data_IF_026597880279
#
_entry.id   IF_026597880279
#
_cell.length_a   1.000
_cell.length_b   1.000
_cell.length_c   1.000
_cell.angle_alpha   90.00
_cell.angle_beta   90.00
_cell.angle_gamma   90.00
#
_symmetry.space_group_name_H-M   'P 1'
#
loop_
_entity.id
_entity.type
_entity.pdbx_description
1 polymer ?
#
# COMPACT_ATOMS: atom_id res chain seq x y z
N UNK A 1 36.37 -32.86 -17.11
CA UNK A 1 37.04 -32.00 -17.92
C UNK A 1 38.17 -31.94 -18.25
N UNK A 2 38.19 -32.26 -19.69
CA UNK A 2 39.93 -32.14 -20.05
C UNK A 2 40.91 -31.27 -20.11
N UNK A 3 41.79 -31.05 -19.47
CA UNK A 3 42.42 -29.33 -18.97
C UNK A 3 42.84 -28.93 -20.38
N UNK A 4 42.98 -28.22 -21.36
CA UNK A 4 43.62 -27.58 -22.09
C UNK A 4 44.48 -26.98 -21.40
N UNK A 5 46.06 -28.57 -22.30
CA UNK A 5 46.93 -27.63 -22.29
C UNK A 5 47.39 -26.52 -22.56
N UNK A 6 47.46 -25.54 -22.03
CA UNK A 6 48.46 -24.47 -22.28
C UNK A 6 49.45 -24.10 -21.37
N UNK A 7 50.71 -23.28 -22.57
CA UNK A 7 52.19 -23.07 -22.06
C UNK A 7 52.13 -22.73 -20.68
N UNK A 8 51.59 -22.18 -19.49
CA UNK A 8 51.83 -22.40 -18.37
C UNK A 8 51.52 -23.52 -17.56
N UNK A 9 51.04 -24.41 -17.81
CA UNK A 9 51.16 -25.99 -17.44
C UNK A 9 52.51 -26.36 -17.44
N UNK A 10 53.65 -25.76 -17.98
CA UNK A 10 55.34 -26.69 -18.79
C UNK A 10 56.12 -26.76 -16.92
N UNK A 11 55.19 -26.59 -15.53
CA UNK A 11 55.67 -26.93 -15.23
C UNK A 11 55.21 -28.10 -14.19
N UNK A 12 53.71 -28.21 -14.33
CA UNK A 12 53.41 -29.46 -14.28
C UNK A 12 53.59 -30.91 -14.25
N UNK A 13 54.21 -30.34 -16.01
CA UNK A 13 55.12 -32.16 -16.64
C UNK A 13 55.80 -32.17 -15.66
N UNK A 14 57.19 -31.39 -15.37
CA UNK A 14 58.36 -31.67 -14.59
C UNK A 14 57.65 -31.84 -13.15
N UNK A 15 56.64 -31.59 -12.71
CA UNK A 15 55.72 -31.73 -11.11
C UNK A 15 56.05 -33.25 -11.05
N UNK A 16 55.05 -33.75 -12.44
CA UNK A 16 54.27 -35.00 -12.52
C UNK A 16 55.51 -36.07 -12.85
N UNK A 17 56.98 -35.53 -13.81
CA UNK A 17 57.74 -36.33 -13.68
C UNK A 17 58.59 -36.72 -11.96
N UNK A 18 58.62 -35.88 -11.00
CA UNK A 18 58.93 -35.27 -9.66
C UNK A 18 58.23 -36.39 -8.57
N UNK A 19 57.07 -36.97 -9.09
CA UNK A 19 55.79 -37.36 -8.09
C UNK A 19 55.84 -39.30 -8.57
N UNK A 20 56.07 -39.19 -9.70
CA UNK A 20 56.29 -41.03 -10.39
C UNK A 20 55.13 -41.46 -10.55
N UNK A 21 54.42 -39.79 -10.93
CA UNK A 21 52.34 -40.40 -10.64
C UNK A 21 52.18 -40.79 -12.77
N UNK A 22 53.14 -40.46 -13.47
CA UNK A 22 53.15 -40.54 -14.66
C UNK A 22 52.24 -42.10 -15.17
N UNK A 23 52.61 -43.50 -14.28
CA UNK A 23 51.65 -44.74 -14.56
C UNK A 23 50.30 -44.99 -14.07
N UNK A 24 49.70 -43.47 -13.61
CA UNK A 24 48.47 -43.52 -12.80
C UNK A 24 47.46 -42.68 -14.39
N UNK A 25 48.01 -41.88 -14.92
CA UNK A 25 47.14 -41.52 -15.89
C UNK A 25 47.07 -41.93 -17.15
N UNK A 26 45.67 -42.27 -17.46
CA UNK A 26 45.14 -43.00 -18.85
C UNK A 26 45.24 -41.66 -19.47
N UNK A 27 45.98 -41.35 -20.18
CA UNK A 27 46.52 -40.53 -21.49
C UNK A 27 45.79 -41.42 -22.66
N UNK A 28 45.09 -41.28 -23.75
CA UNK A 28 44.84 -42.40 -24.71
C UNK A 28 46.26 -42.08 -25.65
N UNK A 29 46.37 -43.06 -25.52
CA UNK A 29 48.10 -43.48 -26.21
C UNK A 29 48.99 -42.21 -26.64
N UNK A 30 49.86 -42.22 -26.55
CA UNK A 30 50.82 -41.56 -26.95
C UNK A 30 51.54 -41.23 -28.31
N UNK A 31 51.07 -39.71 -28.89
CA UNK A 31 51.90 -39.29 -29.92
C UNK A 31 53.03 -38.70 -29.22
N UNK A 32 54.23 -39.48 -29.35
CA UNK A 32 55.44 -38.82 -29.22
C UNK A 32 55.29 -36.89 -29.53
N UNK A 33 54.90 -36.12 -28.46
CA UNK A 33 54.84 -34.90 -28.23
C UNK A 33 56.38 -34.14 -28.87
N UNK A 34 56.68 -33.73 -29.56
CA UNK A 34 57.67 -33.35 -29.70
C UNK A 34 58.19 -31.46 -28.97
N UNK A 35 58.82 -30.94 -28.61
CA UNK A 35 58.79 -29.70 -28.69
C UNK A 35 58.21 -28.80 -29.65
N UNK A 36 58.50 -29.17 -30.55
CA UNK A 36 57.79 -28.20 -31.79
C UNK A 36 56.44 -28.64 -32.39
N UNK A 37 55.73 -29.15 -30.99
CA UNK A 37 54.09 -29.05 -31.38
C UNK A 37 53.64 -28.56 -30.17
N UNK A 38 54.16 -28.00 -29.16
CA UNK A 38 54.31 -27.09 -28.09
C UNK A 38 54.02 -25.65 -28.83
N UNK A 39 54.43 -25.54 -29.71
CA UNK A 39 55.05 -24.06 -30.50
C UNK A 39 55.08 -23.54 -31.80
N UNK A 40 53.41 -23.63 -32.24
CA UNK A 40 52.73 -23.45 -33.45
C UNK A 40 52.98 -21.88 -33.87
N UNK A 41 53.86 -20.99 -34.52
CA UNK A 41 53.95 -19.95 -35.25
C UNK A 41 53.58 -19.01 -33.86
N UNK A 42 54.73 -17.81 -34.40
CA UNK A 42 54.73 -16.07 -33.64
C UNK A 42 53.79 -15.96 -33.97
N UNK A 43 52.18 -15.69 -33.76
CA UNK A 43 51.10 -14.69 -34.29
C UNK A 43 51.20 -13.86 -33.16
N UNK A 44 51.56 -12.79 -33.51
CA UNK A 44 52.01 -11.15 -32.76
C UNK A 44 50.44 -11.14 -31.43
N UNK A 45 50.71 -11.10 -30.37
CA UNK A 45 49.97 -11.37 -29.55
C UNK A 45 49.79 -9.65 -28.78
N UNK A 46 49.08 -8.83 -28.36
CA UNK A 46 48.64 -8.36 -27.91
C UNK A 46 47.73 -8.63 -26.59
N UNK A 47 48.05 -8.27 -24.91
CA UNK A 47 47.77 -8.39 -24.17
C UNK A 47 47.78 -7.09 -22.89
N UNK A 48 46.38 -6.59 -22.94
CA UNK A 48 46.30 -5.46 -22.02
C UNK A 48 45.50 -5.79 -20.59
N UNK A 49 46.07 -5.06 -19.52
CA UNK A 49 45.82 -5.08 -18.32
C UNK A 49 45.32 -3.79 -17.95
N UNK A 50 44.43 -3.82 -17.45
CA UNK A 50 43.38 -4.58 -16.90
C UNK A 50 42.56 -5.02 -18.45
N UNK A 51 42.14 -6.30 -18.73
CA UNK A 51 41.22 -6.97 -19.74
C UNK A 51 40.18 -5.98 -20.28
N UNK A 52 39.13 -5.82 -18.81
CA UNK A 52 38.09 -4.96 -19.50
C UNK A 52 37.80 -3.23 -18.96
N UNK A 53 37.14 -3.00 -19.43
CA UNK A 53 36.90 -1.18 -19.00
C UNK A 53 36.34 -1.21 -17.32
N UNK A 54 37.37 -0.23 -16.75
CA UNK A 54 36.92 0.24 -15.76
C UNK A 54 36.70 1.73 -15.19
N UNK A 55 36.53 1.41 -13.33
CA UNK A 55 35.56 2.30 -12.74
C UNK A 55 36.62 2.43 -11.67
N UNK A 56 37.46 3.49 -11.74
CA UNK A 56 38.35 3.65 -10.68
C UNK A 56 38.10 5.10 -10.09
N UNK A 57 38.76 5.50 -8.73
CA UNK A 57 38.56 6.45 -8.06
C UNK A 57 39.96 7.74 -8.43
N UNK A 58 39.56 9.06 -8.13
CA UNK A 58 40.53 10.04 -8.23
C UNK A 58 41.25 10.12 -7.30
N UNK A 59 41.95 10.22 -7.22
CA UNK A 59 43.88 9.77 -6.40
C UNK A 59 44.34 8.59 -6.01
N UNK A 60 43.46 7.72 -6.44
CA UNK A 60 43.98 6.25 -6.60
C UNK A 60 45.35 6.08 -7.47
N UNK A 61 46.10 5.67 -7.40
CA UNK A 61 47.22 4.63 -8.46
C UNK A 61 46.30 3.92 -9.42
N UNK A 62 46.94 4.10 -10.58
CA UNK A 62 46.73 2.91 -11.71
C UNK A 62 47.68 3.03 -12.20
N UNK A 63 47.57 1.14 -13.17
CA UNK A 63 48.66 0.68 -13.69
C UNK A 63 47.84 0.24 -15.27
N UNK A 64 48.32 0.77 -16.31
CA UNK A 64 48.06 0.35 -17.70
C UNK A 64 49.42 -0.84 -18.18
N UNK A 65 49.56 -1.78 -18.23
CA UNK A 65 50.19 -2.51 -18.88
C UNK A 65 50.52 -3.56 -20.08
N UNK A 66 50.48 -3.10 -21.51
CA UNK A 66 50.51 -3.44 -22.55
C UNK A 66 51.88 -4.37 -23.10
N UNK A 67 51.30 -5.80 -23.19
CA UNK A 67 52.57 -6.88 -23.57
C UNK A 67 52.25 -7.33 -24.75
N UNK A 68 53.34 -7.13 -25.42
CA UNK A 68 52.92 -7.74 -26.66
C UNK A 68 54.71 -8.42 -27.00
N UNK A 69 55.02 -8.87 -28.54
CA UNK A 69 56.01 -9.49 -28.81
C UNK A 69 56.57 -8.27 -29.74
N UNK A 70 55.93 -7.18 -30.06
CA UNK A 70 56.51 -6.05 -31.05
C UNK A 70 56.73 -4.72 -30.24
N UNK A 71 57.13 -4.14 -30.73
CA UNK A 71 57.18 -2.47 -29.95
C UNK A 71 56.05 -2.13 -29.86
N UNK A 72 55.42 -1.30 -28.38
CA UNK A 72 54.51 -1.07 -28.26
C UNK A 72 54.08 0.89 -27.93
N UNK A 73 53.45 1.12 -28.04
CA UNK A 73 53.01 2.99 -27.53
C UNK A 73 51.30 2.89 -27.38
N UNK A 74 51.34 3.62 -26.54
CA UNK A 74 50.00 4.18 -26.25
C UNK A 74 49.22 5.47 -26.61
N UNK A 75 48.46 5.34 -26.68
CA UNK A 75 47.05 6.75 -26.95
C UNK A 75 46.18 6.85 -26.01
N UNK A 76 45.71 8.42 -25.64
CA UNK A 76 44.62 8.43 -24.84
C UNK A 76 43.82 9.18 -25.71
N UNK A 77 42.49 8.96 -26.00
CA UNK A 77 41.95 9.73 -27.13
C UNK A 77 42.11 10.34 -28.22
N UNK A 78 42.91 8.95 -28.90
CA UNK A 78 43.29 8.99 -30.32
C UNK A 78 44.87 10.09 -29.99
N UNK A 79 45.30 10.30 -28.93
CA UNK A 79 46.46 11.12 -28.92
C UNK A 79 47.26 10.39 -28.46
N UNK A 80 48.69 10.77 -28.92
CA UNK A 80 50.04 10.21 -28.34
C UNK A 80 50.29 10.44 -27.04
N UNK A 81 50.57 9.18 -26.40
CA UNK A 81 50.80 9.76 -24.73
C UNK A 81 51.79 8.67 -24.69
N UNK A 82 52.66 7.75 -24.84
CA UNK A 82 53.85 7.34 -24.64
C UNK A 82 54.45 5.77 -25.07
N UNK A 83 56.05 5.77 -25.47
CA UNK A 83 56.52 5.07 -25.94
C UNK A 83 56.65 2.84 -24.68
N UNK A 84 56.44 3.59 -23.84
CA UNK A 84 56.74 2.52 -22.77
C UNK A 84 55.49 1.43 -22.62
N UNK A 85 56.03 0.09 -22.44
CA UNK A 85 54.70 -0.81 -22.33
C UNK A 85 53.85 -0.88 -21.42
N UNK A 86 54.27 -0.05 -19.81
CA UNK A 86 53.40 0.21 -19.15
C UNK A 86 53.46 1.40 -18.64
N UNK A 87 52.25 1.98 -18.60
CA UNK A 87 51.84 3.69 -17.84
C UNK A 87 51.74 3.66 -16.45
N UNK A 88 52.10 4.28 -15.62
CA UNK A 88 52.07 4.21 -13.97
C UNK A 88 51.74 5.61 -13.76
N UNK A 89 49.96 6.06 -13.37
CA UNK A 89 49.71 7.00 -13.44
C UNK A 89 49.39 7.06 -11.75
N UNK A 90 50.09 8.38 -10.73
CA UNK A 90 50.00 7.75 -9.24
C UNK A 90 48.99 8.32 -8.86
N UNK A 91 48.41 9.39 -9.41
CA UNK A 91 47.01 10.30 -8.80
C UNK A 91 46.33 10.36 -10.04
N UNK A 92 45.42 9.59 -10.45
CA UNK A 92 44.34 9.92 -11.38
C UNK A 92 43.46 10.53 -10.88
N UNK A 93 43.29 11.80 -12.19
CA UNK A 93 42.33 13.03 -12.28
C UNK A 93 40.91 12.84 -13.32
N UNK A 94 39.92 13.42 -12.85
CA UNK A 94 38.76 13.37 -13.95
C UNK A 94 39.12 13.24 -15.65
N UNK A 95 39.79 13.98 -15.48
CA UNK A 95 40.53 14.16 -17.15
C UNK A 95 41.22 13.09 -17.71
N UNK A 96 41.72 11.74 -16.99
CA UNK A 96 42.12 10.68 -17.22
C UNK A 96 40.75 9.59 -17.61
N UNK A 97 39.49 10.03 -17.91
CA UNK A 97 38.54 9.16 -17.94
C UNK A 97 38.69 9.71 -19.25
N UNK A 98 38.48 8.29 -20.43
CA UNK A 98 38.26 8.05 -21.51
C UNK A 98 39.77 6.93 -22.15
N UNK A 99 39.05 6.69 -23.70
CA UNK A 99 39.81 5.37 -23.98
C UNK A 99 41.14 5.83 -24.14
N UNK A 100 41.69 4.47 -23.60
CA UNK A 100 43.41 4.46 -23.65
C UNK A 100 43.39 3.33 -24.23
N UNK A 101 44.18 3.06 -25.71
CA UNK A 101 44.41 1.72 -26.48
C UNK A 101 46.26 1.99 -26.47
N UNK A 102 46.64 0.46 -26.62
CA UNK A 102 47.76 0.20 -26.87
C UNK A 102 47.91 -0.60 -28.32
N UNK A 103 49.14 0.02 -28.52
CA UNK A 103 49.30 -0.36 -30.43
C UNK A 103 50.31 -1.34 -30.22
N UNK A 104 50.48 -1.95 -31.10
CA UNK A 104 52.09 -3.04 -31.55
C UNK A 104 51.29 -3.50 -33.40
N UNK A 105 52.40 -3.42 -33.31
CA UNK A 105 52.46 -4.01 -35.24
C UNK A 105 51.29 -4.75 -35.64
N UNK A 106 50.36 -3.80 -36.24
CA UNK A 106 48.72 -4.59 -37.13
C UNK A 106 48.17 -4.86 -35.72
N UNK A 107 48.52 -4.72 -34.45
CA UNK A 107 47.32 -5.03 -33.73
C UNK A 107 46.82 -3.93 -32.66
N UNK A 108 45.74 -3.38 -31.74
CA UNK A 108 45.42 -2.48 -31.60
C UNK A 108 44.52 -2.93 -29.94
N UNK A 109 44.32 -2.58 -28.64
CA UNK A 109 43.56 -2.86 -27.77
C UNK A 109 43.05 -1.77 -27.25
N UNK A 110 41.56 -1.25 -26.90
CA UNK A 110 41.39 -0.51 -26.28
C UNK A 110 40.75 -0.73 -24.97
N UNK A 111 40.70 0.01 -23.72
CA UNK A 111 39.93 0.04 -22.56
C UNK A 111 39.39 1.73 -22.08
N UNK A 112 38.17 1.31 -21.88
CA UNK A 112 37.55 2.65 -21.29
C UNK A 112 37.86 2.93 -19.84
N UNK A 113 38.49 4.00 -19.54
CA UNK A 113 38.52 3.98 -17.94
C UNK A 113 37.68 5.27 -17.33
N UNK A 114 36.77 4.69 -16.47
CA UNK A 114 35.82 6.13 -15.99
C UNK A 114 36.45 6.67 -14.40
N UNK A 115 36.65 7.99 -14.42
CA UNK A 115 37.16 8.47 -12.65
C UNK A 115 36.32 8.91 -12.06
N UNK A 116 36.07 8.48 -10.82
CA UNK A 116 35.01 8.98 -10.13
C UNK A 116 35.83 9.63 -8.78
N UNK A 117 35.11 10.83 -8.78
CA UNK A 117 35.51 11.61 -7.83
C UNK A 117 34.95 11.47 -6.16
N UNK A 118 35.84 10.76 -5.11
CA UNK A 118 35.55 10.03 -3.58
C UNK A 118 34.42 11.28 -3.15
N UNK A 119 35.43 12.98 -3.23
CA UNK A 119 34.66 13.59 -2.36
C UNK A 119 32.91 14.16 -2.59
N UNK A 120 32.26 13.53 -3.57
CA UNK A 120 30.97 13.51 -3.96
C UNK A 120 30.32 12.42 -3.76
N UNK A 121 29.69 12.21 -2.69
CA UNK A 121 28.91 11.21 -2.32
C UNK A 121 27.64 10.91 -3.49
N UNK A 122 27.96 10.78 -4.93
CA UNK A 122 26.59 10.56 -5.48
C UNK A 122 26.49 9.06 -5.80
N UNK A 123 25.80 8.77 -4.27
CA UNK A 123 24.95 7.46 -4.08
C UNK A 123 23.60 7.76 -3.42
N UNK A 124 22.69 7.04 -3.66
CA UNK A 124 21.65 6.84 -2.71
C UNK A 124 22.03 6.04 -1.42
N UNK A 125 21.39 6.31 -0.36
CA UNK A 125 21.59 5.54 0.90
C UNK A 125 21.04 4.23 0.58
N UNK A 126 21.30 2.67 1.33
CA UNK A 126 20.41 1.21 1.34
C UNK A 126 19.53 2.33 2.00
N UNK A 127 18.27 1.35 1.30
CA UNK A 127 17.01 1.82 2.24
C UNK A 127 16.58 0.62 2.86
N UNK A 128 15.94 0.08 3.83
CA UNK A 128 14.76 -0.95 3.56
C UNK A 128 13.25 -0.56 3.97
N UNK A 129 12.12 -0.78 3.59
CA UNK A 129 10.98 -0.39 3.23
C UNK A 129 10.26 -2.05 3.55
N UNK A 130 9.33 -1.03 4.77
CA UNK A 130 8.12 -2.19 4.46
C UNK A 130 6.79 -1.90 4.09
N UNK A 131 6.08 -2.56 3.13
CA UNK A 131 5.30 -2.08 1.97
C UNK A 131 4.16 -3.11 1.89
N UNK A 132 2.53 -2.71 1.94
CA UNK A 132 1.64 -4.01 1.39
C UNK A 132 2.03 -5.14 0.12
N UNK A 133 2.75 -4.49 -0.58
CA UNK A 133 3.61 -5.54 -1.46
C UNK A 133 4.58 -6.25 -0.48
N UNK A 134 5.30 -6.22 0.22
CA UNK A 134 6.34 -6.96 0.95
C UNK A 134 7.74 -6.19 1.42
N UNK A 135 8.66 -6.93 2.19
CA UNK A 135 9.61 -5.92 2.41
C UNK A 135 10.96 -5.45 1.39
N UNK A 136 11.22 -4.71 0.77
CA UNK A 136 12.29 -4.43 -0.10
C UNK A 136 13.54 -3.70 0.42
N UNK A 137 15.00 -4.33 0.11
CA UNK A 137 16.08 -4.18 0.80
C UNK A 137 16.77 -3.58 -1.07
N UNK A 138 16.72 -2.12 -0.71
CA UNK A 138 17.76 -1.36 -1.74
C UNK A 138 18.97 -1.06 -1.81
N UNK A 139 19.78 -1.43 -2.92
CA UNK A 139 21.07 -1.60 -2.30
C UNK A 139 21.32 -0.17 -2.12
N UNK A 140 22.74 0.39 -1.80
CA UNK A 140 23.30 1.39 -2.23
C UNK A 140 23.58 1.32 -3.58
N UNK A 141 23.13 2.90 -4.72
CA UNK A 141 22.84 2.76 -5.61
C UNK A 141 23.51 4.28 -6.12
N UNK A 142 24.13 4.28 -7.33
CA UNK A 142 24.69 5.62 -8.17
C UNK A 142 23.55 6.76 -8.30
N UNK A 143 23.85 8.26 -8.27
CA UNK A 143 22.40 8.50 -8.75
C UNK A 143 22.47 8.70 -10.40
N UNK A 144 21.25 8.70 -10.94
CA UNK A 144 21.14 8.51 -11.85
C UNK A 144 20.35 7.09 -12.25
N UNK A 145 20.87 6.30 -11.38
CA UNK A 145 20.30 4.89 -11.83
C UNK A 145 18.52 4.41 -11.57
N UNK A 146 18.62 3.60 -11.87
CA UNK A 146 17.23 3.04 -11.61
C UNK A 146 17.57 1.52 -10.92
N UNK A 147 17.04 1.08 -10.44
CA UNK A 147 17.46 -0.41 -9.27
C UNK A 147 16.15 -1.12 -9.59
N UNK A 148 16.51 -2.39 -10.03
CA UNK A 148 14.69 -3.72 -10.02
C UNK A 148 15.10 -4.35 -9.28
N UNK A 149 14.12 -4.65 -8.60
CA UNK A 149 14.34 -5.97 -7.50
C UNK A 149 12.93 -7.23 -7.93
N UNK A 150 13.74 -8.43 -7.21
CA UNK A 150 12.02 -9.40 -7.75
C UNK A 150 11.30 -9.06 -6.40
N UNK A 151 9.87 -9.10 -7.20
CA UNK A 151 8.84 -9.01 -6.09
C UNK A 151 9.02 -10.29 -5.35
N UNK A 152 8.83 -10.31 -4.07
CA UNK A 152 8.88 -10.73 -3.14
C UNK A 152 7.38 -12.01 -3.15
N UNK A 153 6.49 -11.80 -3.19
CA UNK A 153 5.21 -12.26 -3.33
C UNK A 153 4.91 -13.12 -4.73
N UNK A 154 5.42 -12.40 -5.79
CA UNK A 154 5.39 -13.08 -7.44
C UNK A 154 4.70 -11.65 -7.69
N UNK A 155 3.84 -12.70 -9.05
CA UNK A 155 3.19 -11.19 -10.37
C UNK A 155 1.60 -10.71 -9.47
N UNK A 156 2.01 -9.07 -9.84
CA UNK A 156 0.24 -8.80 -9.49
C UNK A 156 -0.44 -9.51 -10.70
N UNK A 157 -1.94 -9.45 -9.77
CA UNK A 157 -3.03 -10.44 -10.77
C UNK A 157 -3.28 -9.84 -12.10
N UNK A 158 -3.02 -8.68 -12.36
CA UNK A 158 -3.11 -8.08 -14.09
C UNK A 158 -1.66 -8.90 -15.08
N UNK A 159 -1.02 -9.41 -14.65
CA UNK A 159 0.17 -9.98 -15.10
C UNK A 159 0.60 -11.34 -14.85
N UNK A 160 -0.87 -11.99 -14.55
CA UNK A 160 -0.72 -13.66 -14.30
C UNK A 160 0.30 -14.43 -15.26
N UNK A 161 -0.25 -13.97 -16.75
CA UNK A 161 0.50 -14.55 -18.11
C UNK A 161 1.76 -13.81 -18.83
N UNK A 162 2.50 -12.84 -18.23
CA UNK A 162 3.87 -12.55 -18.43
C UNK A 162 4.83 -13.60 -18.73
N UNK A 163 5.46 -13.60 -19.35
CA UNK A 163 6.39 -14.59 -18.95
C UNK A 163 7.51 -13.75 -18.94
N UNK A 164 8.00 -12.39 -18.36
CA UNK A 164 8.43 -11.75 -17.49
C UNK A 164 8.69 -12.10 -16.37
N UNK A 165 9.59 -12.18 -15.32
CA UNK A 165 9.62 -12.20 -14.06
C UNK A 165 9.28 -11.04 -13.32
N UNK A 166 8.10 -10.94 -12.13
CA UNK A 166 7.61 -9.13 -11.85
C UNK A 166 8.82 -8.60 -11.05
N UNK A 167 8.89 -7.44 -11.48
CA UNK A 167 10.12 -6.37 -10.62
C UNK A 167 9.21 -5.46 -10.41
N UNK A 168 9.89 -5.08 -9.25
CA UNK A 168 9.64 -3.60 -8.31
C UNK A 168 11.01 -2.49 -8.81
N UNK A 169 10.37 -1.27 -9.15
CA UNK A 169 11.52 -0.34 -9.51
C UNK A 169 12.20 0.63 -8.76
N UNK A 170 12.82 1.06 -8.14
CA UNK A 170 13.10 2.49 -7.57
C UNK A 170 14.44 3.26 -7.91
N UNK A 171 14.00 4.71 -8.70
CA UNK A 171 15.09 5.76 -9.19
C UNK A 171 15.79 6.29 -7.80
N UNK A 172 17.12 5.97 -8.35
CA UNK A 172 18.18 7.14 -7.42
C UNK A 172 18.33 8.48 -8.55
N UNK A 173 17.61 9.69 -7.39
CA UNK A 173 17.63 11.13 -8.26
C UNK A 173 19.27 11.42 -7.77
N UNK A 174 19.42 12.56 -9.14
CA UNK A 174 20.47 13.13 -8.72
C UNK A 174 20.85 13.95 -7.89
N UNK A 175 19.63 14.19 -6.91
CA UNK A 175 19.79 14.64 -5.71
C UNK A 175 20.10 13.68 -4.72
N UNK A 176 20.40 12.46 -5.09
CA UNK A 176 20.65 11.42 -3.66
C UNK A 176 19.40 11.07 -3.08
N UNK A 177 18.18 11.26 -3.55
CA UNK A 177 17.03 11.02 -2.76
C UNK A 177 16.68 9.60 -3.88
N UNK A 178 15.66 8.81 -2.84
CA UNK A 178 15.01 8.01 -3.74
C UNK A 178 13.77 8.28 -4.45
N UNK A 179 13.41 8.29 -5.48
CA UNK A 179 11.95 8.74 -6.12
C UNK A 179 11.79 7.63 -7.42
N UNK A 180 10.30 7.58 -8.02
CA UNK A 180 9.23 7.11 -8.11
C UNK A 180 9.91 5.55 -8.14
N UNK A 181 9.15 4.63 -6.85
CA UNK A 181 8.80 3.63 -6.38
C UNK A 181 7.97 3.40 -6.82
N UNK A 182 8.10 1.97 -7.92
CA UNK A 182 7.27 1.42 -9.10
C UNK A 182 6.76 0.30 -8.54
N UNK A 183 6.13 -0.32 -7.92
CA UNK A 183 5.54 -1.31 -7.26
C UNK A 183 4.27 -2.37 -7.75
N UNK A 184 3.70 -1.62 -9.35
CA UNK A 184 2.82 -2.40 -10.22
C UNK A 184 2.77 -3.75 -10.31
N UNK A 185 3.95 -4.15 -10.13
CA UNK A 185 3.97 -5.84 -11.18
C UNK A 185 4.07 -6.28 -9.60
N UNK A 186 4.41 -6.00 -8.44
CA UNK A 186 4.71 -6.74 -7.36
C UNK A 186 3.04 -7.50 -6.82
N UNK A 187 3.10 -8.44 -6.74
CA UNK A 187 1.60 -8.72 -5.81
C UNK A 187 1.76 -8.42 -4.21
N UNK A 188 0.20 -8.69 -3.80
CA UNK A 188 0.19 -8.18 -2.26
C UNK A 188 0.37 -9.23 -1.04
N UNK A 189 1.45 -8.79 -0.07
CA UNK A 189 1.90 -9.97 0.90
C UNK A 189 0.80 -10.94 1.36
N UNK A 190 -0.26 -10.51 1.36
CA UNK A 190 -1.47 -11.27 1.85
C UNK A 190 -2.62 -11.84 1.03
N UNK A 191 -3.28 -12.89 1.29
CA UNK A 191 -3.92 -13.90 0.05
C UNK A 191 -4.98 -13.23 -0.14
N UNK A 192 -5.67 -12.12 1.42
CA UNK A 192 -6.92 -11.81 0.91
C UNK A 192 -6.87 -10.79 -0.11
N UNK A 193 -5.56 -9.46 0.40
CA UNK A 193 -5.33 -8.17 -0.90
C UNK A 193 -4.87 -8.80 -2.35
N UNK A 194 -4.75 -10.09 -2.25
CA UNK A 194 -3.95 -10.86 -3.72
C UNK A 194 -5.82 -11.44 -3.96
N UNK A 195 -6.29 -12.33 -3.92
CA UNK A 195 -7.58 -12.37 -4.33
C UNK A 195 -8.42 -11.18 -4.69
N UNK A 196 -8.23 -9.97 -3.95
CA UNK A 196 -8.87 -8.89 -4.14
C UNK A 196 -8.44 -8.16 -5.35
N UNK A 197 -7.16 -8.15 -5.31
CA UNK A 197 -6.21 -7.69 -6.66
C UNK A 197 -6.48 -8.57 -8.09
N UNK A 198 -7.17 -9.44 -7.76
CA UNK A 198 -7.51 -10.65 -9.25
C UNK A 198 -8.79 -10.29 -9.46
N UNK A 199 -9.69 -10.36 -8.29
CA UNK A 199 -11.22 -9.83 -8.55
C UNK A 199 -11.10 -8.59 -9.54
N UNK A 200 -10.63 -7.57 -9.23
CA UNK A 200 -10.10 -6.43 -9.89
C UNK A 200 -9.86 -6.55 -11.45
N UNK A 201 -8.35 -7.43 -11.50
CA UNK A 201 -8.10 -7.58 -13.21
C UNK A 201 -9.25 -8.36 -14.03
N UNK A 202 -10.10 -8.99 -13.24
CA UNK A 202 -11.06 -9.71 -14.37
C UNK A 202 -11.93 -8.45 -14.90
N UNK A 203 -12.26 -6.99 -14.67
CA UNK A 203 -12.67 -6.26 -15.12
C UNK A 203 -14.40 -6.55 -14.59
N UNK A 204 -14.64 -7.50 -14.05
CA UNK A 204 -15.87 -7.78 -13.40
C UNK A 204 -17.21 -6.41 -13.46
N UNK A 205 -17.96 -6.56 -14.05
CA UNK A 205 -19.57 -5.77 -13.87
C UNK A 205 -20.03 -5.81 -12.42
N UNK A 206 -20.09 -6.67 -12.06
CA UNK A 206 -20.07 -7.09 -10.59
C UNK A 206 -19.10 -7.14 -9.14
N UNK A 207 -18.05 -6.51 -9.37
CA UNK A 207 -16.85 -6.49 -8.39
C UNK A 207 -17.49 -6.86 -6.87
N UNK A 208 -18.01 -5.77 -6.41
CA UNK A 208 -18.58 -5.20 -4.67
C UNK A 208 -19.61 -6.72 -4.44
N UNK A 209 -20.32 -7.52 -5.50
CA UNK A 209 -20.85 -8.33 -5.06
C UNK A 209 -20.02 -9.70 -4.81
N UNK A 210 -19.20 -10.06 -6.02
CA UNK A 210 -17.63 -10.55 -5.63
C UNK A 210 -17.12 -10.88 -4.77
N UNK A 211 -16.64 -9.42 -4.13
CA UNK A 211 -16.44 -9.41 -2.63
C UNK A 211 -16.69 -9.46 -1.66
N UNK A 212 -18.05 -9.65 -1.84
CA UNK A 212 -18.81 -10.03 -0.66
C UNK A 212 -19.22 -11.13 -0.60
N UNK A 213 -19.31 -11.94 -1.68
CA UNK A 213 -19.34 -13.42 -2.00
C UNK A 213 -17.85 -14.30 -1.11
N UNK A 214 -16.96 -13.38 -1.76
CA UNK A 214 -15.48 -14.32 -1.29
C UNK A 214 -15.23 -13.65 0.36
N UNK A 215 -16.03 -12.56 0.66
CA UNK A 215 -15.50 -12.45 2.12
C UNK A 215 -16.49 -13.12 3.27
N UNK A 216 -17.33 -13.21 2.66
CA UNK A 216 -18.23 -14.36 3.49
C UNK A 216 -17.95 -15.76 3.83
N UNK A 217 -16.67 -15.89 3.29
CA UNK A 217 -16.41 -17.41 3.41
C UNK A 217 -15.02 -17.69 4.05
N UNK A 218 -14.32 -16.30 4.75
CA UNK A 218 -13.55 -15.71 5.27
C UNK A 218 -13.40 -15.48 6.43
N UNK A 219 -12.37 -16.59 7.73
CA UNK A 219 -12.89 -16.16 9.02
C UNK A 219 -12.24 -14.35 9.54
N UNK A 220 -13.03 -13.63 9.51
CA UNK A 220 -12.79 -12.52 10.44
C UNK A 220 -11.23 -12.41 11.27
N UNK A 221 -10.72 -13.30 11.82
CA UNK A 221 -9.43 -13.18 12.08
C UNK A 221 -8.52 -13.03 11.63
N UNK A 222 -8.81 -13.47 10.13
CA UNK A 222 -7.16 -13.46 8.85
C UNK A 222 -7.02 -12.08 8.46
N UNK A 223 -8.14 -11.23 8.66
CA UNK A 223 -7.89 -9.72 8.16
C UNK A 223 -6.83 -8.57 8.69
N UNK A 224 -5.86 -8.39 8.08
CA UNK A 224 -4.84 -7.67 8.28
C UNK A 224 -4.93 -6.26 8.28
N UNK A 225 -4.22 -5.23 9.14
CA UNK A 225 -4.11 -4.08 8.55
C UNK A 225 -4.24 -3.45 7.04
N UNK A 226 -3.22 -4.27 6.25
CA UNK A 226 -3.25 -4.06 4.74
C UNK A 226 -4.84 -4.40 4.19
N UNK A 227 -5.14 -5.47 4.70
CA UNK A 227 -6.25 -5.81 3.62
C UNK A 227 -7.78 -4.81 4.12
N UNK A 228 -8.07 -4.26 5.56
CA UNK A 228 -8.74 -3.41 5.38
C UNK A 228 -8.82 -2.28 4.93
N UNK A 229 -7.80 -1.66 4.64
CA UNK A 229 -7.43 -0.49 4.07
C UNK A 229 -7.83 -0.61 2.47
N UNK A 230 -6.97 -1.49 2.20
CA UNK A 230 -7.38 -1.98 0.69
C UNK A 230 -9.05 -1.92 0.18
N UNK A 231 -9.58 -2.92 1.30
CA UNK A 231 -10.78 -3.19 0.90
C UNK A 231 -11.63 -1.78 1.27
N UNK A 232 -11.13 -0.62 2.00
CA UNK A 232 -12.03 0.85 1.57
C UNK A 232 -11.55 1.17 0.53
N UNK A 233 -10.42 1.20 0.01
CA UNK A 233 -10.17 1.79 -0.94
C UNK A 233 -10.45 1.22 -2.42
N UNK A 234 -11.15 0.40 -2.57
CA UNK A 234 -12.15 -0.26 -3.54
C UNK A 234 -13.16 0.03 -3.76
N UNK A 235 -13.54 0.29 -1.97
CA UNK A 235 -14.98 0.91 -1.88
C UNK A 235 -15.28 1.75 -2.52
N UNK A 236 -14.41 2.79 -2.06
CA UNK A 236 -13.91 4.31 -2.69
C UNK A 236 -13.79 4.82 -4.19
N UNK A 237 -13.35 3.89 -5.20
CA UNK A 237 -12.88 3.61 -6.40
C UNK A 237 -14.22 3.50 -7.43
N UNK A 238 -15.37 2.18 -6.68
CA UNK A 238 -16.41 1.61 -7.14
C UNK A 238 -17.58 2.82 -6.86
N UNK A 239 -17.39 3.28 -5.80
CA UNK A 239 -18.55 4.23 -5.71
C UNK A 239 -18.03 5.49 -6.40
N UNK A 240 -17.26 6.26 -6.87
CA UNK A 240 -17.12 7.19 -7.63
C UNK A 240 -17.17 6.43 -9.29
N UNK A 241 -16.94 5.65 -9.54
CA UNK A 241 -17.52 4.92 -11.03
C UNK A 241 -18.88 4.45 -11.15
N UNK A 242 -19.81 4.41 -9.85
CA UNK A 242 -21.09 4.06 -10.36
C UNK A 242 -22.26 5.43 -10.17
N UNK A 243 -21.38 6.07 -9.51
CA UNK A 243 -22.22 8.05 -9.27
C UNK A 243 -21.70 8.33 -10.74
N UNK A 244 -21.07 8.26 -11.46
CA UNK A 244 -20.76 8.01 -12.56
C UNK A 244 -22.03 7.92 -13.89
N UNK A 245 -21.85 6.39 -13.79
CA UNK A 245 -22.85 5.59 -14.26
C UNK A 245 -23.85 5.92 -14.54
N UNK A 246 -25.12 6.65 -12.87
CA UNK A 246 -25.91 6.98 -12.78
C UNK A 246 -27.01 5.48 -12.68
N UNK A 247 -26.32 4.30 -12.85
CA UNK A 247 -27.22 2.91 -12.37
C UNK A 247 -27.07 2.25 -11.44
N UNK A 248 -28.36 1.92 -10.64
CA UNK A 248 -27.99 0.91 -9.51
C UNK A 248 -27.90 1.62 -8.34
N UNK A 249 -28.11 2.80 -8.14
CA UNK A 249 -27.47 3.23 -7.08
C UNK A 249 -28.04 2.81 -6.07
N UNK A 250 -29.58 2.34 -5.66
CA UNK A 250 -29.84 1.47 -4.20
C UNK A 250 -29.22 0.22 -4.08
N UNK A 251 -28.75 -0.93 -5.11
CA UNK A 251 -28.09 -2.13 -5.57
C UNK A 251 -27.23 -1.79 -4.77
N UNK A 252 -25.66 -0.80 -5.05
CA UNK A 252 -24.82 -1.14 -4.93
C UNK A 252 -24.63 0.19 -3.50
N UNK A 253 -25.17 0.90 -3.02
CA UNK A 253 -25.43 1.04 -1.51
C UNK A 253 -25.87 -0.09 -0.95
N UNK A 254 -26.70 -1.14 -1.22
CA UNK A 254 -26.95 -1.73 -0.31
C UNK A 254 -25.29 -2.78 -0.15
N UNK A 255 -24.74 -2.87 -1.55
CA UNK A 255 -23.56 -3.84 -1.29
C UNK A 255 -22.32 -3.17 -0.62
N UNK A 256 -22.63 -1.78 -0.78
CA UNK A 256 -21.40 -0.84 -0.09
C UNK A 256 -21.71 -1.23 1.48
N UNK A 257 -22.82 -0.78 1.82
CA UNK A 257 -23.51 -1.10 3.74
C UNK A 257 -22.96 -2.18 4.04
N UNK A 258 -23.18 -3.66 3.03
CA UNK A 258 -22.52 -4.47 3.80
C UNK A 258 -21.73 -4.95 3.73
N UNK A 259 -20.80 -3.97 2.81
CA UNK A 259 -18.96 -4.32 3.16
C UNK A 259 -18.65 -3.65 4.42
N UNK A 260 -19.41 -2.69 4.33
CA UNK A 260 -18.80 -1.85 5.63
C UNK A 260 -19.44 -2.20 6.93
N UNK A 261 -20.47 -2.89 6.92
CA UNK A 261 -20.88 -3.99 8.00
C UNK A 261 -19.65 -5.09 8.92
N UNK A 262 -19.18 -5.69 7.78
CA UNK A 262 -18.38 -6.35 7.82
C UNK A 262 -16.73 -6.23 8.27
N UNK A 263 -16.72 -4.78 7.82
CA UNK A 263 -15.27 -4.06 8.27
C UNK A 263 -15.30 -3.58 9.86
N UNK A 264 -16.82 -3.24 10.41
CA UNK A 264 -17.08 -3.06 11.32
C UNK A 264 -17.25 -4.10 12.25
N UNK A 265 -17.34 -5.57 11.92
CA UNK A 265 -16.86 -6.54 12.91
C UNK A 265 -15.70 -7.06 12.96
N UNK A 266 -14.72 -6.73 12.01
CA UNK A 266 -13.08 -6.62 12.55
C UNK A 266 -12.89 -6.37 13.57
N UNK A 267 -11.87 -6.94 14.84
CA UNK A 267 -11.20 -6.42 15.71
C UNK A 267 -10.26 -5.43 15.43
N UNK A 268 -10.07 -4.05 15.80
CA UNK A 268 -9.79 -3.30 15.52
C UNK A 268 -8.86 -2.43 16.15
N UNK A 269 -7.51 -2.95 16.81
CA UNK A 269 -6.68 -3.11 17.36
C UNK A 269 -5.29 -2.14 16.46
N UNK A 270 -5.52 -1.51 15.51
CA UNK A 270 -5.24 -0.76 14.60
C UNK A 270 -5.77 1.09 14.54
N UNK A 271 -6.59 1.23 15.23
CA UNK A 271 -7.25 2.52 15.29
C UNK A 271 -6.36 3.65 15.78
N UNK A 272 -5.28 3.38 16.05
CA UNK A 272 -4.30 4.23 16.70
C UNK A 272 -3.08 4.80 15.52
N UNK A 273 -3.17 4.14 14.16
CA UNK A 273 -2.77 4.31 13.48
C UNK A 273 -3.44 5.62 12.36
N UNK A 274 -2.42 6.52 11.80
CA UNK A 274 -3.33 7.30 11.27
C UNK A 274 -3.65 6.81 9.87
N UNK A 275 -2.93 6.12 9.64
CA UNK A 275 -3.37 6.04 7.75
C UNK A 275 -4.43 5.05 8.09
N UNK A 276 -4.86 4.38 8.78
CA UNK A 276 -5.96 3.31 9.45
C UNK A 276 -7.71 4.87 9.57
N UNK A 277 -7.45 5.46 10.43
CA UNK A 277 -8.09 6.92 10.51
C UNK A 277 -8.64 7.15 9.08
N UNK A 278 -7.60 7.73 8.64
CA UNK A 278 -7.84 8.34 7.45
C UNK A 278 -8.89 7.69 6.30
N UNK A 279 -8.57 6.36 6.43
CA UNK A 279 -9.16 5.15 5.68
C UNK A 279 -10.78 5.19 6.38
N UNK A 280 -10.83 4.94 7.40
CA UNK A 280 -12.09 4.96 8.23
C UNK A 280 -12.91 6.21 7.82
N UNK A 281 -12.32 7.59 8.07
CA UNK A 281 -13.03 8.84 7.70
C UNK A 281 -13.55 8.78 6.22
N UNK A 282 -12.38 8.13 5.17
CA UNK A 282 -12.89 8.67 4.04
C UNK A 282 -14.33 7.53 3.89
N UNK A 283 -14.28 6.30 4.52
CA UNK A 283 -15.22 5.15 4.62
C UNK A 283 -17.06 5.91 4.89
N UNK A 284 -16.48 6.83 6.47
CA UNK A 284 -17.40 7.30 6.86
C UNK A 284 -18.05 8.68 5.87
N UNK A 285 -17.11 9.11 4.85
CA UNK A 285 -17.74 10.21 4.25
C UNK A 285 -18.90 9.44 2.92
N UNK A 286 -17.96 8.36 2.28
CA UNK A 286 -18.93 7.56 1.34
C UNK A 286 -20.13 7.05 1.99
N UNK A 287 -20.24 6.60 3.62
CA UNK A 287 -21.69 6.20 3.51
C UNK A 287 -22.67 7.00 3.27
N UNK A 288 -22.25 8.65 4.29
CA UNK A 288 -23.00 9.65 4.20
C UNK A 288 -23.38 10.06 2.83
N UNK A 289 -22.59 9.78 1.86
CA UNK A 289 -22.73 10.55 0.66
C UNK A 289 -23.52 9.29 -0.07
N UNK A 290 -23.70 8.44 -0.03
CA UNK A 290 -24.80 7.31 -0.34
C UNK A 290 -25.87 7.26 0.20
N UNK A 291 -26.45 7.69 1.48
CA UNK A 291 -27.54 8.15 1.49
C UNK A 291 -28.19 8.90 1.51
N UNK A 292 -27.15 10.15 1.02
CA UNK A 292 -27.93 11.61 0.37
C UNK A 292 -28.39 10.98 -1.60
N UNK A 293 -27.97 10.16 -1.82
CA UNK A 293 -28.70 9.56 -3.37
C UNK A 293 -29.90 8.60 -3.21
N UNK A 294 -30.03 8.01 -1.91
CA UNK A 294 -30.86 7.41 -1.88
C UNK A 294 -32.32 7.81 -2.12
N UNK A 295 -33.25 6.83 -2.03
CA UNK A 295 -34.54 7.20 -2.19
C UNK A 295 -35.45 7.04 -0.98
N UNK A 296 -36.49 7.80 -0.86
CA UNK A 296 -37.28 8.44 0.56
C UNK A 296 -37.67 7.41 1.69
N UNK A 297 -37.69 6.19 1.22
CA UNK A 297 -37.82 4.61 1.34
C UNK A 297 -36.87 4.06 1.78
N UNK A 298 -35.67 3.76 1.83
CA UNK A 298 -34.46 3.07 1.54
C UNK A 298 -34.03 2.63 3.07
N UNK A 299 -33.65 1.29 3.24
CA UNK A 299 -33.38 0.66 4.50
C UNK A 299 -32.61 -0.07 4.27
N UNK A 300 -31.35 -0.01 5.33
CA UNK A 300 -30.22 -0.98 5.26
C UNK A 300 -30.46 -1.42 6.70
N UNK A 301 -30.27 -2.96 7.11
CA UNK A 301 -30.31 -3.31 8.45
C UNK A 301 -29.19 -4.59 8.35
N UNK A 302 -27.61 -4.18 8.97
CA UNK A 302 -27.11 -5.05 9.18
C UNK A 302 -26.42 -5.18 11.05
N UNK A 303 -25.58 -6.01 11.03
CA UNK A 303 -24.97 -6.36 12.72
C UNK A 303 -24.63 -5.01 13.07
N UNK A 304 -23.58 -4.18 12.80
CA UNK A 304 -22.52 -3.25 13.18
C UNK A 304 -23.93 -1.88 12.88
N UNK A 305 -24.12 -1.84 11.64
CA UNK A 305 -24.43 -0.35 11.03
C UNK A 305 -26.23 -1.01 10.46
N UNK A 306 -26.65 -0.25 10.62
CA UNK A 306 -28.30 0.22 10.11
C UNK A 306 -28.41 1.69 9.84
N UNK A 307 -29.40 1.74 8.45
CA UNK A 307 -29.08 2.98 7.36
C UNK A 307 -30.32 2.85 6.92
N UNK A 308 -31.09 4.30 7.06
CA UNK A 308 -32.68 4.61 6.49
C UNK A 308 -32.73 6.13 6.42
N UNK A 309 -33.48 5.62 5.24
CA UNK A 309 -34.26 7.23 4.94
C UNK A 309 -36.17 7.16 5.31
N UNK A 310 -36.35 8.20 6.07
CA UNK A 310 -37.50 8.06 6.56
C UNK A 310 -38.50 9.41 6.40
N UNK A 311 -39.45 9.00 5.69
CA UNK A 311 -40.39 10.42 5.73
C UNK A 311 -41.97 10.03 6.90
N UNK A 312 -41.59 11.07 8.11
CA UNK A 312 -42.61 11.30 8.96
C UNK A 312 -43.62 11.77 8.20
N UNK A 313 -44.99 11.43 8.89
CA UNK A 313 -45.67 10.97 9.75
C UNK A 313 -45.50 10.04 10.70
N UNK A 314 -45.26 8.82 10.39
CA UNK A 314 -44.28 7.21 11.20
C UNK A 314 -43.18 7.07 11.02
N UNK A 315 -42.99 6.56 12.76
CA UNK A 315 -43.68 6.35 13.81
C UNK A 315 -42.87 7.92 14.73
N UNK A 316 -43.84 7.75 15.75
CA UNK A 316 -43.49 8.68 16.57
C UNK A 316 -41.85 8.51 17.43
N UNK A 317 -41.37 7.21 17.36
CA UNK A 317 -40.47 6.30 18.15
C UNK A 317 -39.92 5.64 17.40
N UNK A 318 -38.26 5.51 16.76
CA UNK A 318 -37.15 4.86 16.40
C UNK A 318 -36.70 4.11 17.88
N UNK A 319 -36.21 2.44 17.35
CA UNK A 319 -35.34 1.88 18.62
C UNK A 319 -34.48 1.24 18.08
N UNK A 320 -32.99 1.14 18.51
CA UNK A 320 -32.04 0.21 18.27
C UNK A 320 -31.66 -0.39 19.06
N UNK A 321 -31.88 -1.67 18.84
CA UNK A 321 -31.77 -2.78 19.87
C UNK A 321 -30.12 -3.42 19.62
N UNK A 322 -29.90 -3.51 20.74
CA UNK A 322 -28.08 -4.14 20.49
C UNK A 322 -28.08 -5.74 20.32
N UNK A 323 -27.64 -6.56 19.53
CA UNK A 323 -27.82 -7.76 19.44
C UNK A 323 -28.79 -8.43 18.32
N UNK A 324 -29.71 -7.09 18.14
CA UNK A 324 -31.19 -7.94 16.98
C UNK A 324 -31.08 -6.92 15.90
N UNK A 325 -30.23 -7.36 14.48
CA UNK A 325 -30.55 -6.65 13.89
C UNK A 325 -32.00 -6.09 13.63
N UNK A 326 -32.68 -7.65 13.40
CA UNK A 326 -33.88 -6.99 12.69
C UNK A 326 -35.10 -6.03 13.20
N UNK A 327 -34.53 -5.92 14.63
CA UNK A 327 -35.78 -5.03 15.74
C UNK A 327 -35.54 -3.18 15.28
N UNK A 328 -35.34 -2.50 14.25
CA UNK A 328 -35.62 -1.34 14.31
C UNK A 328 -37.26 -1.54 14.01
N UNK A 329 -37.99 -1.77 15.28
CA UNK A 329 -39.36 -1.60 15.48
C UNK A 329 -39.67 -0.10 15.35
N UNK A 330 -40.43 0.79 14.99
CA UNK A 330 -41.30 1.86 15.12
C UNK A 330 -42.00 1.33 16.49
N UNK A 331 -41.32 2.29 17.49
CA UNK A 331 -41.71 1.32 19.12
C UNK A 331 -43.08 1.72 19.48
N UNK A 332 -44.39 1.80 19.00
CA UNK A 332 -45.02 1.90 19.66
C UNK A 332 -45.82 1.13 20.76
N UNK A 333 -45.17 0.32 21.48
CA UNK A 333 -45.97 -0.51 22.22
C UNK A 333 -45.16 -1.86 22.94
N UNK A 334 -43.42 -1.34 22.73
CA UNK A 334 -42.53 -2.05 23.27
C UNK A 334 -42.52 -1.70 24.87
N UNK A 335 -43.38 -1.97 25.92
CA UNK A 335 -43.40 -2.09 27.00
C UNK A 335 -42.02 -1.75 28.05
N UNK A 336 -42.39 -0.78 29.02
CA UNK A 336 -41.36 -0.37 30.32
C UNK A 336 -40.51 -1.68 30.72
N UNK A 337 -40.73 -3.02 30.77
CA UNK A 337 -39.83 -4.33 30.72
C UNK A 337 -38.34 -4.49 30.07
N UNK A 338 -38.42 -4.07 28.67
CA UNK A 338 -37.24 -3.94 27.98
C UNK A 338 -36.46 -3.07 28.34
N UNK A 339 -36.86 -1.30 28.66
CA UNK A 339 -36.16 -0.36 28.95
C UNK A 339 -34.92 -0.12 30.17
N UNK A 340 -34.63 -1.41 31.00
CA UNK A 340 -34.38 -1.25 32.08
C UNK A 340 -32.71 -2.52 32.00
N UNK A 341 -33.08 -3.53 31.48
CA UNK A 341 -31.84 -4.37 31.01
C UNK A 341 -31.19 -4.15 29.79
N UNK A 342 -31.13 -4.13 28.86
CA UNK A 342 -30.09 -3.74 27.31
C UNK A 342 -29.77 -2.41 27.59
N UNK A 343 -28.09 -2.92 27.89
CA UNK A 343 -27.18 -1.69 27.21
C UNK A 343 -26.79 -1.81 25.93
N UNK A 344 -27.00 -0.30 25.66
CA UNK A 344 -26.50 -0.05 24.27
C UNK A 344 -27.86 0.36 23.49
N UNK A 345 -28.78 0.29 24.22
CA UNK A 345 -30.57 1.00 23.56
C UNK A 345 -30.45 1.82 23.15
N UNK A 346 -30.61 2.56 22.00
CA UNK A 346 -31.25 3.92 21.42
C UNK A 346 -32.14 4.20 21.12
N UNK A 347 -32.76 5.06 21.20
CA UNK A 347 -34.38 6.05 20.85
C UNK A 347 -34.19 7.22 20.17
N UNK A 348 -34.38 7.06 19.09
CA UNK A 348 -34.72 8.87 18.43
C UNK A 348 -36.20 8.94 18.72
N UNK A 349 -37.24 9.52 19.03
CA UNK A 349 -38.32 10.61 19.10
C UNK A 349 -38.65 11.72 18.11
N UNK A 350 -39.65 11.88 17.21
CA UNK A 350 -39.68 12.78 16.49
C UNK A 350 -40.65 13.64 16.89
N UNK A 351 -40.79 14.84 17.10
CA UNK A 351 -42.15 15.76 17.42
C UNK A 351 -43.41 15.33 16.55
N UNK A 352 -44.28 15.51 17.88
CA UNK A 352 -45.63 14.56 17.11
C UNK A 352 -46.08 15.91 16.54
N UNK A 353 -46.50 16.02 15.89
CA UNK A 353 -47.22 17.02 14.97
C UNK A 353 -48.60 17.53 15.74
N UNK A 354 -48.61 18.50 16.48
CA UNK A 354 -49.49 18.82 17.32
C UNK A 354 -50.60 20.49 16.82
N UNK A 355 -49.77 20.70 15.47
CA UNK A 355 -50.79 21.85 15.00
C UNK A 355 -50.27 22.90 13.79
N UNK A 356 -49.74 22.04 13.09
CA UNK A 356 -48.87 22.55 11.84
C UNK A 356 -49.60 21.61 10.81
N UNK A 357 -49.68 22.84 9.50
CA UNK A 357 -50.68 22.93 8.31
C UNK A 357 -50.17 20.96 7.46
N UNK A 358 -50.95 21.19 6.87
CA UNK A 358 -51.20 19.08 6.32
C UNK A 358 -50.22 18.62 5.28
N UNK A 359 -49.36 19.59 4.46
CA UNK A 359 -48.29 19.36 3.71
C UNK A 359 -46.81 19.51 3.67
N UNK A 360 -46.06 19.08 4.99
CA UNK A 360 -44.79 19.58 5.37
C UNK A 360 -43.95 17.64 6.11
N UNK A 361 -44.17 17.15 5.16
CA UNK A 361 -43.54 15.69 6.20
C UNK A 361 -41.95 16.07 5.63
N UNK A 362 -41.57 15.86 7.34
CA UNK A 362 -39.87 16.37 7.58
C UNK A 362 -39.09 14.91 7.19
N UNK A 363 -38.33 14.51 5.86
CA UNK A 363 -38.08 13.58 6.16
C UNK A 363 -36.45 13.30 6.07
N UNK A 364 -36.10 12.55 7.24
CA UNK A 364 -35.30 12.26 7.94
C UNK A 364 -33.99 10.97 7.15
N UNK A 365 -32.96 11.50 7.20
CA UNK A 365 -31.59 10.28 6.68
C UNK A 365 -31.11 9.90 8.06
N UNK A 366 -31.23 8.69 8.36
CA UNK A 366 -30.52 8.51 9.91
C UNK A 366 -29.47 7.08 9.33
N UNK A 367 -28.01 7.21 10.06
CA UNK A 367 -27.11 5.69 9.79
C UNK A 367 -27.27 5.83 12.12
N UNK A 368 -27.34 4.66 11.90
CA UNK A 368 -27.07 4.13 13.68
C UNK A 368 -25.70 3.49 13.53
N UNK A 369 -24.90 3.70 13.82
CA UNK A 369 -23.45 2.63 14.14
C UNK A 369 -23.64 2.25 15.53
N UNK A 370 -23.10 0.42 15.63
CA UNK A 370 -23.44 0.00 17.27
C UNK A 370 -21.98 0.55 17.76
N UNK A 371 -21.03 0.49 16.96
CA UNK A 371 -19.79 1.07 17.72
C UNK A 371 -19.48 2.67 17.53
N UNK A 372 -18.61 3.38 18.16
CA UNK A 372 -18.28 4.61 17.62
C UNK A 372 -16.46 4.61 16.60
N UNK A 373 -16.18 3.41 16.46
CA UNK A 373 -14.96 2.26 15.85
C UNK A 373 -14.71 3.78 14.38
N UNK A 374 -15.67 4.51 13.99
CA UNK A 374 -15.39 5.37 12.61
C UNK A 374 -15.31 6.57 13.34
N UNK A 375 -15.42 6.88 14.33
CA UNK A 375 -15.44 7.80 15.07
C UNK A 375 -14.35 8.39 15.76
N UNK A 376 -12.74 8.34 15.54
CA UNK A 376 -12.14 8.71 16.40
C UNK A 376 -11.18 10.12 16.97
N UNK A 377 -11.25 9.68 18.54
CA UNK A 377 -10.94 11.04 19.44
C UNK A 377 -10.54 10.14 20.82
N UNK A 378 -10.91 9.24 21.10
CA UNK A 378 -10.57 8.58 22.18
C UNK A 378 -10.90 6.87 22.46
N UNK A 379 -10.17 6.36 23.01
CA UNK A 379 -10.55 4.59 23.22
C UNK A 379 -11.76 4.38 24.49
N UNK A 380 -11.84 5.36 24.81
CA UNK A 380 -12.78 4.92 25.70
C UNK A 380 -14.57 5.24 25.41
N UNK A 381 -14.11 5.51 24.48
CA UNK A 381 -15.84 5.46 23.81
C UNK A 381 -16.12 4.74 22.62
N UNK A 382 -14.98 3.92 21.87
CA UNK A 382 -15.12 3.46 20.90
C UNK A 382 -16.07 2.33 20.98
N UNK A 383 -16.81 1.70 21.93
CA UNK A 383 -17.88 0.36 21.78
C UNK A 383 -19.22 1.25 22.45
N UNK A 384 -19.54 2.75 21.78
CA UNK A 384 -20.56 3.43 21.97
C UNK A 384 -21.44 3.65 20.86
N UNK A 385 -22.58 3.21 20.99
CA UNK A 385 -23.82 3.43 19.48
C UNK A 385 -23.51 4.52 18.90
N UNK A 386 -23.66 4.80 18.36
CA UNK A 386 -23.58 6.68 17.36
C UNK A 386 -24.71 6.50 16.62
N UNK A 387 -25.15 7.49 16.39
CA UNK A 387 -26.77 8.37 15.85
C UNK A 387 -26.04 9.21 14.83
N UNK A 388 -25.99 9.39 13.86
CA UNK A 388 -26.11 10.21 12.62
C UNK A 388 -27.23 10.72 12.21
N UNK A 389 -27.61 11.65 12.12
CA UNK A 389 -29.04 12.33 11.75
C UNK A 389 -28.53 13.58 10.66
N UNK A 390 -29.30 13.47 9.50
CA UNK A 390 -29.84 15.08 8.45
C UNK A 390 -31.28 14.93 8.21
N UNK A 391 -31.74 16.45 8.32
CA UNK A 391 -33.25 16.29 8.08
C UNK A 391 -32.72 16.95 6.39
N UNK A 392 -33.96 16.31 5.18
CA UNK A 392 -33.88 16.78 4.42
C UNK A 392 -34.39 18.38 3.71
N UNK A 393 -35.96 18.14 4.31
CA UNK A 393 -36.49 19.24 4.07
C UNK A 393 -36.39 20.43 4.08
N UNK A 394 -36.48 21.76 3.81
CA UNK A 394 -36.33 23.26 4.09
C UNK A 394 -37.63 23.45 4.48
N UNK A 395 -37.59 24.27 6.23
CA UNK A 395 -38.82 25.10 6.65
C UNK A 395 -38.56 25.22 7.99
N UNK A 396 -38.58 23.99 8.80
CA UNK A 396 -38.27 24.65 10.69
C UNK A 396 -37.55 23.47 10.70
N UNK A 397 -37.14 23.99 12.34
CA UNK A 397 -36.32 23.57 13.13
C UNK A 397 -37.22 22.07 13.68
N UNK A 398 -36.42 21.07 13.53
CA UNK A 398 -37.32 19.99 13.95
C UNK A 398 -36.61 19.85 15.34
N UNK A 399 -36.91 19.77 16.60
CA UNK A 399 -36.26 19.42 17.66
C UNK A 399 -36.73 17.68 18.14
N UNK A 400 -35.32 16.90 17.50
CA UNK A 400 -35.82 15.27 17.96
C UNK A 400 -35.06 14.95 19.20
N UNK A 401 -35.70 14.57 20.09
CA UNK A 401 -35.47 13.41 21.21
C UNK A 401 -34.42 12.57 20.84
N UNK A 402 -33.12 12.69 21.44
CA UNK A 402 -32.53 11.12 21.32
C UNK A 402 -32.38 10.38 22.82
N UNK A 403 -32.28 9.36 23.03
CA UNK A 403 -32.37 8.71 24.39
C UNK A 403 -31.53 7.74 24.28
N UNK A 404 -30.29 7.47 25.01
CA UNK A 404 -29.79 6.40 25.55
C UNK A 404 -29.98 5.64 26.59
N UNK A 405 -29.89 4.19 26.77
CA UNK A 405 -30.21 3.64 28.04
C UNK A 405 -29.17 3.13 28.31
N UNK A 406 -28.68 2.53 29.45
CA UNK A 406 -27.88 1.84 30.93
C UNK A 406 -26.48 2.51 30.74
N UNK A 407 -26.73 3.52 31.60
CA UNK A 407 -25.53 4.56 31.05
C UNK A 407 -25.35 5.35 33.15
N UNK A 408 -24.25 5.24 33.16
CA UNK A 408 -23.72 5.73 34.25
C UNK A 408 -24.26 7.50 34.37
N UNK A 409 -24.36 7.79 35.75
CA UNK A 409 -24.73 8.82 36.17
C UNK A 409 -23.66 9.93 35.73
N UNK A 410 -23.04 9.90 35.31
CA UNK A 410 -21.51 10.54 34.92
C UNK A 410 -21.71 10.71 33.30
N UNK A 411 -21.98 10.09 32.88
CA UNK A 411 -22.26 10.43 31.07
C UNK A 411 -22.54 11.80 30.31
N UNK A 412 -21.97 11.69 29.69
CA UNK A 412 -21.80 13.17 28.74
C UNK A 412 -22.28 13.05 27.56
N UNK A 413 -22.95 14.19 26.57
CA UNK A 413 -23.16 13.83 25.29
C UNK A 413 -22.30 14.35 23.95
N UNK A 414 -22.00 13.43 23.56
CA UNK A 414 -20.58 13.83 22.71
C UNK A 414 -21.49 14.59 21.10
N UNK A 415 -21.16 15.19 20.54
CA UNK A 415 -21.47 15.71 19.30
C UNK A 415 -19.96 15.79 18.18
N UNK A 416 -20.52 15.09 17.29
CA UNK A 416 -19.72 15.33 16.00
C UNK A 416 -20.43 16.09 14.94
N UNK A 417 -19.54 16.91 14.28
CA UNK A 417 -19.64 17.75 12.91
C UNK A 417 -18.78 16.93 11.75
N UNK A 418 -19.27 17.34 10.63
CA UNK A 418 -18.31 16.66 9.80
C UNK A 418 -16.82 17.65 9.64
N UNK A 419 -17.11 18.58 10.15
CA UNK A 419 -15.77 19.41 9.98
C UNK A 419 -14.50 19.28 11.24
N UNK A 420 -15.16 18.26 12.06
CA UNK A 420 -14.23 18.27 13.21
C UNK A 420 -13.75 16.71 13.17
N UNK A 421 -12.47 16.69 13.89
CA UNK A 421 -11.82 15.64 14.45
C UNK A 421 -12.03 15.00 16.34
N UNK A 422 -12.94 15.77 16.57
CA UNK A 422 -12.94 15.16 17.60
C UNK A 422 -14.36 15.52 18.38
N UNK A 423 -15.01 14.79 19.69
CA UNK A 423 -16.23 14.77 20.05
C UNK A 423 -16.54 15.94 20.83
N UNK A 424 -17.47 16.73 20.52
CA UNK A 424 -18.00 18.10 21.24
C UNK A 424 -18.30 17.75 22.57
N UNK A 425 -18.56 17.99 23.96
CA UNK A 425 -19.23 17.69 24.67
C UNK A 425 -20.45 18.85 25.30
N UNK A 426 -20.58 20.09 23.97
CA UNK A 426 -21.37 21.01 24.39
C UNK A 426 -21.44 21.44 23.36
N UNK A 427 -22.87 21.65 22.65
CA UNK A 427 -22.80 21.99 21.25
C UNK A 427 -24.18 22.47 21.90
N UNK A 428 -24.33 24.12 21.35
CA UNK A 428 -25.64 25.01 21.13
C UNK A 428 -26.68 23.98 20.45
N UNK A 429 -26.69 22.86 19.76
CA UNK A 429 -27.68 22.21 18.84
C UNK A 429 -28.13 21.05 19.56
N UNK A 430 -28.03 20.59 21.07
CA UNK A 430 -28.55 19.65 22.14
C UNK A 430 -28.33 20.13 23.44
N UNK A 431 -29.51 20.30 23.95
CA UNK A 431 -29.63 20.48 25.21
C UNK A 431 -30.18 19.18 26.27
N UNK A 432 -29.23 18.52 27.36
CA UNK A 432 -29.89 17.31 27.75
C UNK A 432 -30.77 18.00 28.87
N UNK A 433 -31.97 17.39 28.05
CA UNK A 433 -33.63 17.24 28.97
C UNK A 433 -33.63 15.95 30.30
N UNK A 434 -32.94 15.19 30.14
CA UNK A 434 -32.68 14.06 31.22
C UNK A 434 -31.83 13.19 31.44
N UNK A 435 -31.10 13.07 32.64
CA UNK A 435 -29.82 12.60 32.93
C UNK A 435 -30.53 11.52 34.44
N UNK A 436 -30.43 10.28 33.87
CA UNK A 436 -30.31 9.40 35.43
C UNK A 436 -29.60 7.94 35.12
N UNK A 437 -29.57 7.53 36.61
CA UNK A 437 -28.70 5.71 36.61
C UNK A 437 -29.04 4.87 35.26
N UNK A 438 -29.95 5.22 34.58
CA UNK A 438 -30.45 4.38 33.38
C UNK A 438 -30.51 4.92 32.22
N UNK A 439 -30.24 6.04 31.86
CA UNK A 439 -31.22 6.79 30.84
C UNK A 439 -30.36 8.55 30.72
N UNK A 440 -29.58 8.86 29.62
CA UNK A 440 -29.29 10.10 29.15
C UNK A 440 -30.08 10.30 27.92
N UNK A 441 -30.88 11.29 28.02
CA UNK A 441 -31.67 12.08 27.15
C UNK A 441 -31.30 13.33 26.51
N UNK A 442 -31.31 13.93 25.43
CA UNK A 442 -30.98 15.15 24.50
C UNK A 442 -31.90 16.00 23.70
N UNK A 443 -32.51 16.93 24.11
CA UNK A 443 -33.09 17.26 22.49
C UNK A 443 -32.27 18.02 21.78
N UNK A 444 -32.19 17.15 20.17
CA UNK A 444 -31.51 18.66 19.40
C UNK A 444 -32.31 18.81 18.56
N UNK A 445 -32.22 20.19 18.23
CA UNK A 445 -32.13 20.75 16.92
C UNK A 445 -31.66 20.76 15.75
N UNK A 446 -32.61 20.28 14.59
CA UNK A 446 -31.62 19.79 13.20
C UNK A 446 -32.25 20.99 12.30
N UNK A 447 -31.21 21.37 11.77
CA UNK A 447 -31.78 22.43 10.77
C UNK A 447 -31.34 21.44 9.33
N UNK A 448 -31.30 22.36 8.61
CA UNK A 448 -31.30 21.92 6.62
C UNK A 448 -29.88 21.09 6.17
N UNK A 449 -29.09 21.96 7.17
CA UNK A 449 -27.68 21.73 6.64
C UNK A 449 -27.00 21.45 7.98
N UNK A 450 -27.58 20.84 8.96
CA UNK A 450 -26.97 20.37 10.15
C UNK A 450 -27.14 18.62 9.95
N UNK A 451 -25.79 17.94 9.90
CA UNK A 451 -25.80 16.24 9.75
C UNK A 451 -25.00 16.82 11.48
N UNK A 452 -25.73 15.67 12.21
CA UNK A 452 -25.35 15.78 13.46
C UNK A 452 -25.16 13.87 13.68
N UNK A 453 -23.58 13.64 14.11
CA UNK A 453 -23.38 12.62 15.14
C UNK A 453 -23.05 12.37 16.50
N UNK A 454 -24.17 11.80 17.20
CA UNK A 454 -24.09 11.93 18.36
C UNK A 454 -24.20 10.76 19.35
N UNK A 455 -23.39 10.29 20.20
CA UNK A 455 -22.93 9.90 21.19
C UNK A 455 -22.94 10.03 22.72
N UNK A 456 -23.02 8.79 23.81
CA UNK A 456 -22.68 9.41 25.14
C UNK A 456 -20.99 9.18 25.25
N UNK A 457 -20.46 9.44 26.31
CA UNK A 457 -19.04 10.12 26.31
C UNK A 457 -18.97 9.55 28.02
#
# INVERSE_FOLDING_TARGET
>A
NPLNCTCTLKWLIKWFETINLLNKINCQKSKYLNENDFCLNKKNFLFITPEQSQIVYQNDPFTLNCSSNTKTYWTFNEKFYSNNSTIFIPYLYLNHSGLWTCHSFNLNRSISLHVLNIQTNHFCQSLQMDTSKGHFYWPRTLTGQIIQLKCPFGSAAWLINSYDDPKAYYTCSFNRQWIDLDLSQCAFRTNISREFDHLLSINSTNLLNKLLTYISKIDIKEFKFDDIIFLIDLIDEEQDKYIYMNKNIEEISMLIYRLTDFILQINQDFIHINEYQLALNRLRFILENLLNLTNYSWVYVGKQLTAMTLESPLPPTICFIPNRPLLTIVCGILNRQYKRHETGLATIQFPLKSNISINQSSIFRIIFYRTSTLFTSDIKTNNNPVIYMQPITSGNVSTVTVTFYGQSNQASIGIWNLNETSWQMKSSFCQINRQNIDLISTDCTLTKDTSLSITYL
#
